data_IF_983206603451
#
_entry.id   IF_983206603451
#
_cell.length_a   1.000
_cell.length_b   1.000
_cell.length_c   1.000
_cell.angle_alpha   90.00
_cell.angle_beta   90.00
_cell.angle_gamma   90.00
#
_symmetry.space_group_name_H-M   'P 1'
#
loop_
_entity.id
_entity.type
_entity.pdbx_description
1 polymer ?
#
# COMPACT_ATOMS: atom_id res chain seq x y z
N UNK A 1 -65.82 15.81 0.35
CA UNK A 1 -65.27 15.50 -0.81
C UNK A 1 -63.64 15.29 0.24
N UNK A 2 -63.05 14.17 0.45
CA UNK A 2 -61.86 14.13 0.87
C UNK A 2 -60.85 13.99 0.45
N UNK A 3 -59.94 14.62 0.69
CA UNK A 3 -58.69 15.02 0.55
C UNK A 3 -57.53 13.73 0.48
N UNK A 4 -57.29 13.03 -0.25
CA UNK A 4 -56.12 11.98 0.16
C UNK A 4 -54.48 12.89 0.66
N UNK A 5 -54.65 12.27 2.11
CA UNK A 5 -53.13 12.62 2.85
C UNK A 5 -52.39 11.58 2.23
N UNK A 6 -51.36 12.35 1.04
CA UNK A 6 -50.41 12.19 0.44
C UNK A 6 -49.36 11.66 1.75
N UNK A 7 -48.64 10.97 2.19
CA UNK A 7 -47.41 10.85 2.87
C UNK A 7 -46.20 10.98 1.91
N UNK A 8 -45.76 12.30 2.36
CA UNK A 8 -44.05 12.62 1.53
C UNK A 8 -43.33 11.16 2.10
N UNK A 9 -43.20 10.50 0.87
CA UNK A 9 -41.96 9.31 0.69
C UNK A 9 -40.86 9.62 1.25
N UNK A 10 -40.10 9.38 2.61
CA UNK A 10 -39.00 9.30 2.74
C UNK A 10 -37.87 9.10 2.07
N UNK A 11 -37.37 9.90 1.23
CA UNK A 11 -36.39 9.28 0.15
C UNK A 11 -35.32 9.16 0.80
N UNK A 12 -34.76 8.26 0.94
CA UNK A 12 -33.63 7.51 1.13
C UNK A 12 -32.21 8.36 0.82
N UNK A 13 -32.41 8.66 2.20
CA UNK A 13 -30.31 9.77 1.78
C UNK A 13 -29.56 8.63 1.55
N UNK A 14 -28.76 9.32 0.74
CA UNK A 14 -27.76 8.32 0.21
C UNK A 14 -26.83 8.48 1.53
N UNK A 15 -25.65 7.63 0.95
CA UNK A 15 -24.85 6.68 2.20
C UNK A 15 -24.37 8.05 3.17
N UNK A 16 -24.72 7.47 4.56
CA UNK A 16 -24.30 8.96 5.23
C UNK A 16 -22.84 8.99 5.99
N UNK A 17 -22.08 7.99 4.91
CA UNK A 17 -20.64 8.74 5.28
C UNK A 17 -19.77 8.60 4.05
N UNK A 18 -20.94 9.45 3.02
CA UNK A 18 -19.92 10.35 2.08
C UNK A 18 -19.29 11.51 2.36
N UNK A 19 -18.47 11.95 2.34
CA UNK A 19 -17.52 12.61 2.93
C UNK A 19 -16.80 12.79 4.32
N UNK A 20 -17.37 11.34 4.73
CA UNK A 20 -16.29 11.43 6.50
C UNK A 20 -15.12 10.62 5.75
N UNK A 21 -13.99 11.61 6.60
CA UNK A 21 -12.56 10.81 6.71
C UNK A 21 -12.86 9.51 7.18
N UNK A 22 -12.29 8.33 5.76
CA UNK A 22 -11.50 7.23 6.73
C UNK A 22 -10.36 7.10 7.46
N UNK A 23 -10.66 6.17 8.54
CA UNK A 23 -9.94 5.77 9.59
C UNK A 23 -8.22 5.33 9.01
N UNK A 24 -7.01 6.28 9.51
CA UNK A 24 -6.47 5.60 9.16
C UNK A 24 -6.04 4.32 9.58
N UNK A 25 -5.29 3.72 8.03
CA UNK A 25 -5.28 1.99 8.00
C UNK A 25 -4.29 1.84 9.21
N UNK A 26 -4.07 0.59 10.02
CA UNK A 26 -3.05 0.14 10.63
C UNK A 26 -1.71 0.10 9.86
N UNK A 27 -0.64 0.23 10.65
CA UNK A 27 0.34 0.29 9.44
C UNK A 27 0.56 -1.24 9.52
N UNK A 28 0.40 -1.67 8.44
CA UNK A 28 0.17 -3.12 8.19
C UNK A 28 2.06 -3.28 7.72
N UNK A 29 3.05 -4.34 8.41
CA UNK A 29 4.34 -4.29 8.08
C UNK A 29 4.52 -4.58 6.43
N UNK A 30 5.30 -3.75 5.35
CA UNK A 30 5.86 -4.32 3.94
C UNK A 30 5.71 -6.10 4.45
N UNK A 31 5.96 -6.40 2.82
CA UNK A 31 6.69 -7.53 3.03
C UNK A 31 7.89 -8.04 3.03
N UNK A 32 8.36 -6.67 2.44
CA UNK A 32 9.80 -6.32 2.64
C UNK A 32 10.59 -6.35 4.12
N UNK A 33 9.86 -5.11 5.10
CA UNK A 33 9.64 -5.59 6.41
C UNK A 33 9.57 -7.06 6.93
N UNK A 34 8.61 -7.72 6.75
CA UNK A 34 8.21 -8.99 7.22
C UNK A 34 9.29 -10.02 7.27
N UNK A 35 10.25 -9.83 5.21
CA UNK A 35 11.23 -10.67 5.31
C UNK A 35 12.05 -10.43 6.35
N UNK A 36 12.74 -9.38 6.39
CA UNK A 36 14.15 -8.54 7.22
C UNK A 36 13.61 -9.45 8.49
N UNK A 37 12.29 -9.17 9.45
CA UNK A 37 12.17 -9.83 10.88
C UNK A 37 12.20 -11.29 10.57
N UNK A 38 12.01 -11.83 9.68
CA UNK A 38 12.51 -13.38 9.32
C UNK A 38 13.68 -13.82 9.32
N UNK A 39 14.79 -13.22 8.85
CA UNK A 39 15.86 -13.12 8.53
C UNK A 39 16.98 -12.63 9.92
N UNK A 40 15.63 -12.21 11.01
CA UNK A 40 16.57 -11.03 11.86
C UNK A 40 17.36 -10.37 11.35
N UNK A 41 17.32 -9.29 10.37
CA UNK A 41 18.19 -8.32 10.00
C UNK A 41 17.55 -6.98 10.27
N UNK A 42 18.53 -6.05 10.78
CA UNK A 42 18.65 -4.77 11.14
C UNK A 42 18.57 -4.11 9.78
N UNK A 43 18.03 -3.20 9.56
CA UNK A 43 18.12 -1.56 8.97
C UNK A 43 19.52 -1.47 8.33
N UNK A 44 20.40 -1.80 9.53
CA UNK A 44 22.20 -2.19 9.25
C UNK A 44 22.49 -3.17 8.78
N UNK A 45 22.40 -4.26 9.37
CA UNK A 45 22.53 -5.19 8.52
C UNK A 45 21.92 -5.80 7.10
N UNK A 46 21.07 -5.07 6.61
CA UNK A 46 20.18 -5.52 5.68
C UNK A 46 21.10 -5.87 4.28
N UNK A 47 22.14 -4.37 4.27
CA UNK A 47 22.98 -4.16 3.21
C UNK A 47 23.87 -5.31 3.03
N UNK A 48 24.25 -6.00 3.82
CA UNK A 48 25.21 -7.31 3.94
C UNK A 48 24.90 -8.72 3.48
N UNK A 49 23.42 -8.58 4.20
CA UNK A 49 22.88 -10.07 3.57
C UNK A 49 22.57 -10.43 2.19
N UNK A 50 23.17 -11.52 1.34
CA UNK A 50 23.03 -11.92 0.45
C UNK A 50 21.53 -12.71 0.20
N UNK A 51 20.77 -13.08 1.54
CA UNK A 51 19.76 -13.57 1.52
C UNK A 51 18.62 -13.22 0.95
N UNK A 52 18.64 -11.51 1.92
CA UNK A 52 17.63 -10.30 1.32
C UNK A 52 18.21 -9.89 -0.37
N UNK A 53 19.39 -9.86 -0.26
CA UNK A 53 19.72 -9.57 -1.79
C UNK A 53 18.94 -10.46 -2.72
N UNK A 54 19.03 -11.88 -2.60
CA UNK A 54 18.84 -12.61 -3.51
C UNK A 54 16.86 -12.86 -3.72
N UNK A 55 16.88 -12.37 -2.25
CA UNK A 55 15.05 -12.35 -1.97
C UNK A 55 14.65 -10.75 -2.83
N UNK A 56 15.55 -9.48 -3.02
CA UNK A 56 14.55 -8.53 -3.56
C UNK A 56 14.72 -8.29 -4.87
N UNK A 57 15.75 -9.52 -5.54
CA UNK A 57 16.16 -9.47 -7.21
C UNK A 57 14.56 -10.12 -7.79
N UNK A 58 14.43 -11.39 -6.60
CA UNK A 58 13.01 -12.00 -7.07
C UNK A 58 11.64 -11.44 -6.85
N UNK A 59 11.60 -10.63 -5.89
CA UNK A 59 10.57 -9.63 -5.89
C UNK A 59 10.44 -8.36 -5.95
N UNK A 60 11.57 -8.10 -6.61
CA UNK A 60 11.74 -6.69 -7.12
C UNK A 60 10.42 -5.78 -8.10
N UNK A 61 9.72 -6.65 -8.58
CA UNK A 61 8.35 -6.13 -9.76
C UNK A 61 7.40 -6.60 -8.81
N UNK A 62 7.36 -7.24 -7.85
CA UNK A 62 6.14 -7.57 -6.76
C UNK A 62 5.84 -6.91 -5.69
N UNK A 63 7.06 -6.32 -4.91
CA UNK A 63 6.93 -6.20 -3.07
C UNK A 63 7.60 -4.63 -3.99
N UNK A 64 7.07 -3.86 -2.83
CA UNK A 64 8.18 -2.55 -2.53
C UNK A 64 9.77 -3.13 -2.17
N UNK A 65 10.73 -2.50 -2.34
CA UNK A 65 11.78 -2.04 -2.05
C UNK A 65 12.20 -1.04 -1.77
N UNK A 66 12.69 -0.38 -0.36
CA UNK A 66 13.08 0.65 -0.34
C UNK A 66 14.35 1.01 -1.22
N UNK A 67 14.18 2.71 -1.64
CA UNK A 67 14.86 2.98 -2.71
C UNK A 67 16.54 2.84 -2.31
N UNK A 68 16.95 3.03 -0.94
CA UNK A 68 18.56 3.59 -0.27
C UNK A 68 19.17 1.99 -0.22
N UNK A 69 18.44 0.88 -0.66
CA UNK A 69 18.70 -0.41 -0.41
C UNK A 69 18.93 -1.32 -2.22
N UNK A 70 17.90 -0.08 -2.86
CA UNK A 70 18.59 -0.64 -3.84
C UNK A 70 19.59 0.33 -4.66
N UNK A 71 20.25 1.33 -4.22
CA UNK A 71 21.24 2.02 -4.59
C UNK A 71 22.49 1.70 -3.78
N UNK A 72 21.98 0.92 -3.27
CA UNK A 72 23.54 0.17 -1.95
C UNK A 72 24.19 -1.30 -3.36
N UNK A 73 23.17 -1.51 -3.10
CA UNK A 73 23.45 -2.93 -4.36
C UNK A 73 23.37 -2.66 -5.82
N UNK A 74 23.02 -1.17 -6.50
CA UNK A 74 23.18 -0.88 -7.89
C UNK A 74 21.81 -1.99 -8.40
N UNK A 75 20.97 -2.33 -7.73
CA UNK A 75 19.75 -2.49 -8.60
C UNK A 75 18.75 -1.44 -9.33
N UNK A 76 18.89 -1.77 -10.52
CA UNK A 76 18.24 -1.00 -11.23
C UNK A 76 16.41 -1.74 -11.07
N UNK A 77 15.59 -1.37 -10.51
CA UNK A 77 14.23 -1.10 -10.85
C UNK A 77 13.46 -0.20 -11.70
N UNK A 78 13.09 -0.66 -12.94
CA UNK A 78 12.20 0.44 -13.67
C UNK A 78 11.55 1.40 -13.27
N UNK A 79 11.57 2.05 -13.04
CA UNK A 79 10.41 3.12 -12.57
C UNK A 79 9.42 3.16 -13.37
N UNK A 80 8.10 2.75 -12.91
CA UNK A 80 6.86 2.90 -13.89
C UNK A 80 7.15 4.52 -14.59
N UNK A 81 7.87 4.50 -15.22
CA UNK A 81 7.87 6.30 -15.66
C UNK A 81 6.50 6.02 -17.42
N UNK A 82 5.58 6.12 -16.44
CA UNK A 82 3.94 6.14 -17.99
C UNK A 82 4.37 7.68 -18.66
N UNK A 83 5.78 7.94 -19.01
CA UNK A 83 5.78 9.04 -19.87
C UNK A 83 4.48 8.82 -21.31
N UNK A 84 3.55 9.12 -20.63
CA UNK A 84 2.63 9.25 -21.73
C UNK A 84 2.30 10.64 -22.27
N UNK A 85 2.43 11.57 -22.83
CA UNK A 85 2.27 12.71 -23.40
C UNK A 85 1.03 13.52 -23.89
#
# INVERSE_FOLDING_TARGET
MVKPFIQPVRRRRGNPNWGRPLPPAPAVATEFETQVRHLGLTKQTCTGSVALRNWCERNKNRCYIPEWLLEEWGIAVEPYVSGAA
#
